data_IF_224423624415
#
_entry.id   IF_224423624415
#
_cell.length_a   1.000
_cell.length_b   1.000
_cell.length_c   1.000
_cell.angle_alpha   90.00
_cell.angle_beta   90.00
_cell.angle_gamma   90.00
#
_symmetry.space_group_name_H-M   'P 1'
#
loop_
_entity.id
_entity.type
_entity.pdbx_description
1 polymer ?
#
# COMPACT_ATOMS: atom_id res chain seq x y z
N UNK A 1 -2.30 9.40 -19.73
CA UNK A 1 -1.97 8.46 -17.97
C UNK A 1 -3.08 8.61 -17.36
N UNK A 2 -3.83 8.81 -16.64
CA UNK A 2 -5.01 8.96 -15.53
C UNK A 2 -4.16 8.87 -14.40
N UNK A 3 -4.17 10.52 -14.14
CA UNK A 3 -3.44 11.13 -13.22
C UNK A 3 -4.27 10.24 -11.71
N UNK A 4 -3.79 9.36 -11.03
CA UNK A 4 -3.38 9.00 -9.59
C UNK A 4 -4.27 10.22 -8.87
N UNK A 5 -5.04 9.62 -7.85
CA UNK A 5 -5.29 10.98 -7.41
C UNK A 5 -3.98 11.25 -5.94
N UNK A 6 -3.85 12.71 -5.56
CA UNK A 6 -2.75 12.66 -4.70
C UNK A 6 -2.82 11.51 -3.65
N UNK A 7 -4.19 11.35 -2.89
CA UNK A 7 -4.13 10.33 -2.42
C UNK A 7 -3.66 8.82 -2.35
N UNK A 8 -4.09 8.42 -3.44
CA UNK A 8 -3.65 6.99 -4.23
C UNK A 8 -1.78 7.68 -3.92
N UNK A 9 -1.32 8.54 -4.65
CA UNK A 9 -0.02 8.89 -4.70
C UNK A 9 0.99 8.59 -3.72
N UNK A 10 0.09 8.84 -2.49
CA UNK A 10 0.61 9.16 -0.99
C UNK A 10 0.93 7.67 -0.40
N UNK A 11 0.00 7.26 -1.03
CA UNK A 11 -0.39 5.53 -0.43
C UNK A 11 0.55 4.83 -1.75
N UNK A 12 1.01 4.72 -2.62
CA UNK A 12 1.58 4.43 -3.30
C UNK A 12 3.52 4.54 -3.11
N UNK A 13 3.51 5.70 -2.39
CA UNK A 13 4.72 6.21 -2.21
C UNK A 13 5.33 5.87 -0.48
N UNK A 14 4.32 5.81 0.49
CA UNK A 14 3.95 4.44 1.54
C UNK A 14 4.78 3.16 1.39
N UNK A 15 4.12 2.31 0.85
CA UNK A 15 4.21 1.51 0.31
C UNK A 15 5.67 1.05 -0.31
N UNK A 16 5.69 1.81 -1.32
CA UNK A 16 7.56 2.04 -1.49
C UNK A 16 8.30 2.62 -0.18
N UNK A 17 8.20 3.12 0.34
CA UNK A 17 8.56 3.26 1.57
C UNK A 17 9.30 1.97 2.22
N UNK A 18 8.12 1.51 2.64
CA UNK A 18 8.05 0.78 3.16
C UNK A 18 8.72 -0.79 2.97
N UNK A 19 8.86 -1.03 1.54
CA UNK A 19 9.78 -1.85 0.65
C UNK A 19 11.22 -1.67 0.30
N UNK A 20 11.64 0.16 0.93
CA UNK A 20 13.11 0.11 0.70
C UNK A 20 13.74 0.12 2.02
N UNK A 21 12.88 0.32 3.02
CA UNK A 21 13.09 0.15 4.54
C UNK A 21 12.97 -1.70 4.40
N UNK A 22 12.54 -2.26 4.00
CA UNK A 22 12.29 -3.91 4.15
C UNK A 22 11.55 -4.33 5.57
N UNK A 23 10.28 -3.59 5.38
CA UNK A 23 9.22 -3.28 6.20
C UNK A 23 8.30 -4.12 5.68
N UNK A 24 7.96 -3.21 4.65
CA UNK A 24 7.25 -4.31 3.38
C UNK A 24 6.76 -6.02 4.00
N UNK A 25 5.68 -6.43 4.19
CA UNK A 25 5.30 -7.94 4.21
C UNK A 25 4.36 -8.54 3.69
N UNK A 26 4.41 -9.57 2.87
CA UNK A 26 3.19 -10.36 2.47
C UNK A 26 2.67 -10.80 3.68
N UNK A 27 1.47 -11.64 3.05
CA UNK A 27 -0.27 -11.88 3.66
C UNK A 27 0.24 -12.75 4.57
N UNK A 28 1.80 -13.80 3.94
CA UNK A 28 2.05 -14.63 4.99
C UNK A 28 3.39 -14.08 5.96
N UNK A 29 3.29 -13.02 6.01
CA UNK A 29 4.67 -12.43 6.81
C UNK A 29 5.66 -12.14 5.90
N UNK A 30 6.24 -12.74 4.73
CA UNK A 30 7.18 -13.04 4.79
C UNK A 30 7.88 -11.40 3.74
N UNK A 31 9.19 -10.70 4.48
CA UNK A 31 9.39 -9.49 3.41
C UNK A 31 9.55 -9.91 2.41
N UNK A 32 8.78 -8.52 1.33
CA UNK A 32 8.72 -8.22 0.19
C UNK A 32 10.39 -7.59 -0.56
N UNK A 33 10.66 -8.76 -0.96
CA UNK A 33 12.31 -8.17 -1.83
C UNK A 33 12.34 -7.67 -3.05
N UNK A 34 11.25 -7.89 -4.03
CA UNK A 34 11.27 -7.61 -5.34
C UNK A 34 10.36 -6.08 -5.19
N UNK A 35 11.17 -5.29 -5.60
CA UNK A 35 10.42 -4.33 -6.21
C UNK A 35 9.28 -3.64 -7.02
N UNK A 36 9.27 -4.74 -7.93
CA UNK A 36 7.81 -4.90 -8.70
C UNK A 36 6.65 -6.16 -8.33
N UNK A 37 6.92 -6.93 -7.40
CA UNK A 37 6.21 -6.79 -6.11
C UNK A 37 5.60 -5.95 -5.33
N UNK A 38 6.66 -5.22 -4.95
CA UNK A 38 6.00 -3.78 -3.89
C UNK A 38 4.62 -3.13 -4.92
N UNK A 39 5.69 -2.79 -5.70
CA UNK A 39 4.73 -1.59 -6.81
C UNK A 39 3.12 -2.70 -7.20
N UNK A 40 3.29 -3.80 -7.38
CA UNK A 40 1.97 -4.24 -7.68
C UNK A 40 1.03 -3.89 -6.47
N UNK A 41 1.75 -4.33 -5.26
CA UNK A 41 0.74 -4.15 -3.82
C UNK A 41 0.38 -2.78 -3.30
N UNK A 42 1.65 -1.87 -4.22
CA UNK A 42 1.31 -0.41 -3.81
C UNK A 42 0.42 0.08 -4.77
N UNK A 43 -0.17 -0.46 -5.89
CA UNK A 43 -1.02 0.21 -6.98
C UNK A 43 -2.48 -0.81 -6.38
N UNK A 44 -2.39 -2.00 -5.71
CA UNK A 44 -3.58 -2.37 -5.31
C UNK A 44 -3.69 -2.20 -4.08
N UNK A 45 -3.53 -1.68 -3.19
CA UNK A 45 -3.55 -0.44 -2.01
C UNK A 45 -4.16 0.89 -2.22
N UNK A 46 -3.59 1.36 -3.04
CA UNK A 46 -3.94 2.71 -3.53
C UNK A 46 -5.53 2.21 -4.46
N UNK A 47 -5.84 1.51 -4.88
CA UNK A 47 -6.81 1.42 -5.54
C UNK A 47 -7.00 1.87 -7.16
N UNK A 48 -5.36 0.97 -7.98
CA UNK A 48 -5.10 2.28 -8.95
C UNK A 48 -4.88 1.18 -10.07
N UNK A 49 -5.07 -0.22 -9.66
CA UNK A 49 -4.42 -1.44 -10.77
C UNK A 49 -5.78 -1.75 -12.01
N UNK A 50 -5.24 -2.16 -12.74
CA UNK A 50 -6.10 -2.42 -13.64
C UNK A 50 -6.55 -3.65 -14.20
N UNK A 51 -6.15 -4.57 -13.16
CA UNK A 51 -6.98 -5.71 -13.19
C UNK A 51 -7.93 -6.12 -11.87
N UNK A 52 -8.26 -5.31 -11.15
CA UNK A 52 -9.62 -5.01 -10.34
C UNK A 52 -10.39 -4.08 -10.80
N UNK A 53 -11.66 -4.39 -10.82
CA UNK A 53 -12.84 -3.71 -10.89
C UNK A 53 -12.90 -2.43 -10.16
N UNK A 54 -13.69 -1.26 -10.82
CA UNK A 54 -13.24 -0.04 -10.01
C UNK A 54 -14.57 -0.36 -8.58
N UNK A 55 -15.36 -1.09 -8.15
CA UNK A 55 -15.69 -1.46 -6.66
C UNK A 55 -14.83 -2.15 -5.67
N UNK A 56 -14.10 -2.61 -6.73
CA UNK A 56 -12.84 -3.42 -5.58
C UNK A 56 -11.79 -2.14 -5.57
N UNK A 57 -11.29 -1.68 -6.46
CA UNK A 57 -10.19 -0.50 -6.03
C UNK A 57 -10.57 0.43 -5.26
N UNK A 58 -12.21 0.92 -5.17
CA UNK A 58 -12.68 1.87 -4.13
C UNK A 58 -12.38 1.21 -2.90
N UNK A 59 -12.81 -0.23 -2.60
CA UNK A 59 -12.97 -0.69 -1.87
C UNK A 59 -11.55 -0.66 -0.96
N UNK A 60 -10.89 -1.18 -1.77
CA UNK A 60 -9.10 -1.66 -1.66
C UNK A 60 -8.46 -0.26 -0.95
N UNK A 61 -8.67 1.09 -1.60
CA UNK A 61 -8.03 2.51 -1.41
C UNK A 61 -9.11 2.58 0.18
N UNK A 62 -10.33 2.57 0.45
CA UNK A 62 -10.98 2.93 1.85
C UNK A 62 -10.29 2.05 2.63
N UNK A 63 -10.37 0.87 2.81
CA UNK A 63 -9.45 -0.49 3.57
C UNK A 63 -7.85 0.61 3.64
N UNK A 64 -7.02 0.46 2.88
CA UNK A 64 -5.98 1.27 3.04
C UNK A 64 -5.93 2.34 4.01
N UNK A 65 -6.85 3.35 3.62
CA UNK A 65 -6.92 4.55 4.39
C UNK A 65 -7.56 4.51 5.82
N UNK A 66 -8.32 3.26 6.19
CA UNK A 66 -8.52 2.83 7.15
C UNK A 66 -7.16 2.80 8.13
N UNK A 67 -6.55 1.86 7.94
CA UNK A 67 -5.36 1.10 8.47
C UNK A 67 -4.34 2.48 8.40
N UNK A 68 -4.06 3.55 7.11
CA UNK A 68 -3.09 4.51 7.63
C UNK A 68 -3.77 5.31 8.82
N UNK A 69 -5.54 5.64 8.81
CA UNK A 69 -5.20 6.03 9.99
C UNK A 69 -5.47 5.73 11.43
N UNK A 70 -5.63 4.57 11.01
CA UNK A 70 -5.60 3.83 12.85
C UNK A 70 -4.33 3.21 13.00
N UNK A 71 -3.07 3.28 12.24
CA UNK A 71 -1.51 3.41 12.56
C UNK A 71 -1.24 1.73 12.46
N UNK A 72 -2.09 1.72 11.39
CA UNK A 72 -1.95 -0.19 11.31
C UNK A 72 -1.30 -0.52 10.04
N UNK A 73 -0.33 0.39 9.33
CA UNK A 73 0.63 -0.01 8.87
C UNK A 73 2.15 -0.70 8.78
N UNK A 74 2.77 -0.89 7.90
CA UNK A 74 4.42 -1.60 8.31
C UNK A 74 5.02 -0.90 8.84
N UNK A 75 4.85 0.22 8.42
CA UNK A 75 5.91 2.09 8.69
C UNK A 75 5.73 2.07 10.22
N UNK A 76 4.72 2.38 10.51
CA UNK A 76 3.68 2.46 12.42
C UNK A 76 4.22 1.29 12.98
N UNK A 77 3.90 0.33 12.39
CA UNK A 77 4.63 -1.49 13.69
C UNK A 77 5.69 -1.21 13.67
N UNK A 78 7.18 -0.51 12.77
CA UNK A 78 8.42 -0.86 12.13
C UNK A 78 9.04 0.54 13.56
N UNK A 79 7.96 1.77 13.57
CA UNK A 79 8.05 2.61 14.20
C UNK A 79 7.56 2.63 15.33
N UNK A 80 6.51 1.85 15.79
CA UNK A 80 6.39 1.45 17.35
C UNK A 80 5.22 2.60 17.53
N UNK A 81 4.60 3.00 16.52
CA UNK A 81 3.16 4.05 16.44
C UNK A 81 1.90 3.44 16.59
N UNK A 82 1.33 3.65 17.82
CA UNK A 82 0.38 3.10 17.97
C UNK A 82 -0.79 3.55 19.00
#
# INVERSE_FOLDING_TARGET
>A
MPTESKSQQATIARVMHEEKHGELKTSTGKKVTSRKQAMAIALREAGATNTETNAENARNLERTKRKERAGETAQDEAEGKH
#
